data_IF_895651362663
#
_entry.id   IF_895651362663
#
_cell.length_a   1.000
_cell.length_b   1.000
_cell.length_c   1.000
_cell.angle_alpha   90.00
_cell.angle_beta   90.00
_cell.angle_gamma   90.00
#
_symmetry.space_group_name_H-M   'P 1'
#
loop_
_entity.id
_entity.type
_entity.pdbx_description
1 polymer ?
#
# COMPACT_ATOMS: atom_id res chain seq x y z
N UNK A 1 4.75 30.76 -10.79
CA UNK A 1 4.80 30.01 -9.97
C UNK A 1 4.02 28.97 -10.38
N UNK A 2 4.00 27.53 -9.75
CA UNK A 2 3.28 26.75 -9.68
C UNK A 2 3.89 26.16 -8.52
N UNK A 3 2.18 25.82 -7.82
CA UNK A 3 2.37 25.23 -6.64
C UNK A 3 1.99 23.23 -6.69
N UNK A 4 2.96 22.62 -5.72
CA UNK A 4 2.68 21.26 -5.65
C UNK A 4 2.02 21.26 -4.32
N UNK A 5 0.95 20.35 -4.10
CA UNK A 5 0.48 20.04 -2.49
C UNK A 5 0.84 18.98 -2.22
N UNK A 6 1.52 18.40 -1.92
CA UNK A 6 2.31 17.51 -1.00
C UNK A 6 3.51 17.06 -1.72
N UNK A 7 4.63 16.79 -0.46
CA UNK A 7 5.83 16.05 -0.75
C UNK A 7 6.20 14.35 -0.82
N UNK A 8 4.74 14.14 -1.17
CA UNK A 8 5.11 12.24 -1.61
C UNK A 8 5.74 12.38 -3.17
N UNK A 9 6.19 10.75 -3.43
CA UNK A 9 6.75 10.42 -4.55
C UNK A 9 6.16 11.49 -5.82
N UNK A 10 4.85 11.20 -5.80
CA UNK A 10 4.38 12.08 -7.03
C UNK A 10 4.64 13.33 -6.99
N UNK A 11 4.19 14.69 -5.80
CA UNK A 11 4.54 15.42 -5.44
C UNK A 11 6.17 15.90 -6.04
N UNK A 12 6.63 15.50 -5.32
CA UNK A 12 8.60 15.82 -5.81
C UNK A 12 8.91 15.43 -6.98
N UNK A 13 8.36 14.31 -7.88
CA UNK A 13 8.09 14.64 -9.16
C UNK A 13 7.77 15.13 -10.17
N UNK A 14 6.75 15.59 -9.82
CA UNK A 14 6.32 16.27 -10.83
C UNK A 14 7.00 17.99 -10.47
N UNK A 15 7.10 18.37 -9.13
CA UNK A 15 8.24 19.53 -8.98
C UNK A 15 9.20 19.30 -9.21
N UNK A 16 9.99 18.47 -9.72
CA UNK A 16 11.46 18.61 -9.79
C UNK A 16 11.23 18.54 -11.77
N UNK A 17 10.26 18.08 -12.36
CA UNK A 17 10.00 17.81 -13.58
C UNK A 17 9.44 19.32 -14.47
N UNK A 18 8.80 19.73 -13.32
CA UNK A 18 8.26 21.48 -14.01
C UNK A 18 9.58 22.11 -13.62
N UNK A 19 10.64 22.41 -12.56
CA UNK A 19 11.89 22.83 -12.67
C UNK A 19 12.60 22.52 -14.01
N UNK A 20 12.63 21.27 -13.83
CA UNK A 20 13.71 21.13 -15.35
C UNK A 20 13.31 21.74 -16.87
N UNK A 21 11.67 22.14 -16.90
CA UNK A 21 11.26 23.09 -17.80
C UNK A 21 11.17 24.31 -17.32
N UNK A 22 12.23 25.22 -16.92
CA UNK A 22 11.94 26.19 -16.03
C UNK A 22 11.00 26.80 -15.50
N UNK A 23 9.88 26.00 -14.76
CA UNK A 23 8.90 26.95 -13.68
C UNK A 23 9.53 27.26 -12.60
N UNK A 24 8.88 27.99 -11.77
CA UNK A 24 9.18 28.33 -10.49
C UNK A 24 8.57 27.53 -9.78
N UNK A 25 8.50 26.75 -8.93
CA UNK A 25 7.86 25.91 -8.19
C UNK A 25 7.98 26.05 -7.00
N UNK A 26 6.84 25.95 -5.90
CA UNK A 26 6.74 25.84 -4.43
C UNK A 26 5.86 24.65 -3.94
N UNK A 27 6.36 23.68 -3.16
CA UNK A 27 6.23 22.50 -2.89
C UNK A 27 5.58 22.94 -1.46
N UNK A 28 4.12 22.62 -0.88
CA UNK A 28 3.55 22.55 0.38
C UNK A 28 3.34 21.74 0.97
N UNK A 29 3.82 20.90 1.47
CA UNK A 29 3.52 19.88 2.21
C UNK A 29 3.35 20.27 3.87
N UNK A 30 2.04 19.15 4.35
CA UNK A 30 1.67 19.11 5.64
C UNK A 30 2.58 18.88 6.72
N UNK A 31 3.19 17.81 6.51
CA UNK A 31 4.37 17.15 7.80
C UNK A 31 5.62 18.09 7.76
N UNK A 32 5.91 17.88 8.86
CA UNK A 32 7.07 18.34 9.53
C UNK A 32 8.66 17.49 8.40
N UNK A 33 7.71 16.06 8.04
CA UNK A 33 9.04 15.87 6.50
C UNK A 33 8.69 15.59 5.26
N UNK A 34 9.27 15.12 4.51
CA UNK A 34 9.20 14.34 3.20
C UNK A 34 8.42 12.83 2.84
N UNK A 35 8.32 12.65 1.84
CA UNK A 35 8.19 11.26 1.37
C UNK A 35 6.47 10.79 1.42
N UNK A 36 5.61 11.54 2.37
CA UNK A 36 4.06 11.56 2.26
C UNK A 36 4.29 9.47 3.03
N UNK A 37 3.84 8.94 2.30
CA UNK A 37 3.65 7.52 2.81
C UNK A 37 5.03 7.02 2.22
N UNK A 38 5.59 7.17 1.80
CA UNK A 38 7.13 6.78 1.98
C UNK A 38 8.03 7.21 3.25
N UNK A 39 7.75 6.45 4.11
CA UNK A 39 8.33 6.93 5.70
C UNK A 39 9.52 5.76 6.41
N UNK A 40 10.87 6.35 5.76
CA UNK A 40 11.89 5.29 6.35
C UNK A 40 12.47 6.00 8.18
N UNK A 41 12.72 5.18 8.95
CA UNK A 41 12.90 5.03 10.50
C UNK A 41 14.52 4.13 10.26
N UNK A 42 14.90 4.70 11.43
CA UNK A 42 16.51 4.10 11.99
C UNK A 42 16.23 3.06 12.93
N UNK A 43 16.60 2.27 13.06
CA UNK A 43 16.53 0.97 14.15
C UNK A 43 17.76 1.13 14.58
N UNK A 44 17.85 1.16 16.16
CA UNK A 44 18.87 1.58 17.01
C UNK A 44 20.40 1.14 16.62
N UNK A 45 20.45 -0.18 16.11
CA UNK A 45 21.44 -0.22 15.52
C UNK A 45 21.92 0.33 14.60
N UNK A 46 21.21 1.44 13.60
CA UNK A 46 21.47 2.40 12.40
C UNK A 46 20.66 1.68 10.89
N UNK A 47 20.22 0.55 11.46
CA UNK A 47 19.49 0.00 10.48
C UNK A 47 18.41 0.92 9.63
N UNK A 48 18.11 0.98 8.06
CA UNK A 48 16.84 1.52 7.85
C UNK A 48 16.14 0.64 7.73
N UNK A 49 14.94 1.02 7.88
CA UNK A 49 13.50 0.71 8.01
C UNK A 49 12.21 1.13 7.54
N UNK A 50 11.53 0.62 6.45
CA UNK A 50 10.18 1.51 5.82
C UNK A 50 9.23 1.04 6.72
N UNK A 51 8.66 2.07 7.48
CA UNK A 51 7.26 1.72 7.85
C UNK A 51 5.73 2.16 7.01
N UNK A 52 6.54 2.85 5.85
CA UNK A 52 5.56 2.86 4.67
C UNK A 52 5.65 1.75 3.40
N UNK A 53 5.60 2.28 1.98
CA UNK A 53 6.22 2.18 1.06
C UNK A 53 7.90 1.29 1.50
N UNK A 54 7.97 -0.57 0.58
CA UNK A 54 9.71 -0.79 1.26
C UNK A 54 9.86 -1.48 -0.57
N UNK A 55 8.76 -1.64 -0.88
CA UNK A 55 9.23 -2.44 -2.37
C UNK A 55 9.26 -1.77 -3.63
N UNK A 56 10.25 -2.19 -4.21
CA UNK A 56 10.49 -1.31 -5.67
C UNK A 56 9.70 -2.75 -6.24
N UNK A 57 8.09 -2.90 -7.08
CA UNK A 57 7.43 -3.51 -7.25
C UNK A 57 8.13 -4.00 -8.60
N UNK A 58 8.43 -5.56 -9.23
CA UNK A 58 8.87 -6.03 -10.58
C UNK A 58 10.31 -4.71 -10.79
N UNK A 59 11.06 -5.35 -10.10
CA UNK A 59 12.64 -4.41 -10.26
C UNK A 59 13.28 -4.54 -11.82
N UNK A 60 12.31 -3.53 -12.71
CA UNK A 60 13.07 -4.10 -14.60
C UNK A 60 13.44 -2.80 -14.82
N UNK A 61 14.25 -2.79 -16.18
CA UNK A 61 14.28 -1.47 -17.05
C UNK A 61 12.72 -0.57 -17.06
N UNK A 62 12.22 -1.40 -17.37
CA UNK A 62 10.49 -0.56 -17.84
C UNK A 62 10.04 0.07 -16.06
N UNK A 63 10.72 -0.51 -14.82
CA UNK A 63 10.43 0.65 -13.40
C UNK A 63 11.34 1.62 -13.69
N UNK A 64 11.07 2.86 -13.84
CA UNK A 64 11.49 4.13 -13.48
C UNK A 64 12.09 4.15 -11.97
N UNK A 65 12.03 3.23 -11.23
CA UNK A 65 12.95 3.56 -9.57
C UNK A 65 14.08 2.95 -9.76
N UNK A 66 13.89 1.75 -10.51
CA UNK A 66 15.19 0.50 -11.12
C UNK A 66 15.97 1.68 -11.54
N UNK A 67 15.47 2.49 -12.91
CA UNK A 67 17.06 3.40 -13.02
C UNK A 67 17.47 4.41 -11.81
N UNK A 68 16.62 5.04 -11.35
CA UNK A 68 16.67 5.91 -10.13
C UNK A 68 17.57 5.27 -9.15
N UNK A 69 17.13 4.31 -8.88
CA UNK A 69 18.22 3.38 -8.23
C UNK A 69 19.37 3.04 -7.95
N UNK A 70 19.81 2.95 -9.36
CA UNK A 70 21.02 2.62 -10.12
C UNK A 70 21.78 4.22 -10.91
N UNK A 71 21.24 5.03 -10.59
CA UNK A 71 21.90 6.00 -10.58
C UNK A 71 22.66 6.77 -9.31
N UNK A 72 21.49 6.31 -8.32
CA UNK A 72 22.37 6.42 -6.67
C UNK A 72 23.07 5.69 -6.17
N UNK A 73 23.23 4.58 -7.10
CA UNK A 73 24.49 3.12 -6.49
C UNK A 73 23.65 2.65 -5.33
N UNK A 74 22.19 2.36 -5.69
CA UNK A 74 21.37 2.14 -4.14
C UNK A 74 21.42 0.70 -4.17
N UNK A 75 21.98 -0.20 -3.20
CA UNK A 75 21.60 -1.48 -2.97
C UNK A 75 20.27 -1.98 -3.17
N UNK A 76 19.46 -2.56 -3.68
CA UNK A 76 18.24 -3.64 -3.87
C UNK A 76 18.15 -4.48 -3.60
N UNK A 77 17.97 -5.26 -2.21
CA UNK A 77 17.90 -6.42 -2.19
C UNK A 77 16.49 -7.18 -2.74
N UNK A 78 16.71 -8.50 -3.52
CA UNK A 78 15.75 -9.20 -3.86
C UNK A 78 15.33 -10.16 -2.43
N UNK A 79 13.78 -10.25 -2.87
CA UNK A 79 12.99 -10.66 -2.25
C UNK A 79 11.93 -11.74 -2.58
N UNK A 80 11.94 -13.45 -2.27
CA UNK A 80 11.92 -14.13 -3.39
C UNK A 80 10.80 -14.74 -2.29
N UNK A 81 9.18 -14.39 -2.26
CA UNK A 81 7.91 -14.99 -1.47
C UNK A 81 7.96 -16.30 -1.86
N UNK A 82 7.70 -17.19 -3.01
CA UNK A 82 7.49 -18.38 -3.60
C UNK A 82 8.60 -19.47 -2.78
N UNK A 83 9.94 -19.07 -3.34
CA UNK A 83 11.16 -20.32 -2.68
C UNK A 83 11.21 -20.82 -1.53
N UNK A 84 11.34 -19.18 -0.68
CA UNK A 84 11.77 -18.82 1.22
C UNK A 84 10.69 -18.49 1.84
N UNK A 85 9.65 -18.46 1.95
CA UNK A 85 8.86 -18.45 2.76
C UNK A 85 8.79 -19.67 3.51
N UNK A 86 8.36 -19.41 4.73
CA UNK A 86 8.51 -21.05 5.75
C UNK A 86 6.87 -20.09 6.59
N UNK A 87 6.11 -21.67 6.24
CA UNK A 87 5.06 -21.50 6.97
C UNK A 87 4.66 -22.13 8.22
N UNK A 88 3.89 -21.90 9.20
CA UNK A 88 3.45 -22.15 9.91
C UNK A 88 2.17 -21.88 10.20
N UNK A 89 1.38 -23.20 11.06
CA UNK A 89 0.02 -23.36 11.70
C UNK A 89 -0.07 -21.78 12.43
N UNK A 90 -1.06 -21.43 12.18
CA UNK A 90 -1.88 -20.49 12.88
C UNK A 90 -2.93 -21.42 13.79
N UNK A 91 -2.19 -21.29 15.66
CA UNK A 91 -3.37 -22.56 16.03
C UNK A 91 -3.93 -20.77 17.37
N UNK A 92 -5.38 -21.13 17.36
CA UNK A 92 -6.11 -20.27 18.02
C UNK A 92 -5.32 -20.09 19.89
N UNK A 93 -5.59 -19.28 20.49
CA UNK A 93 -5.59 -19.12 21.70
C UNK A 93 -6.08 -21.06 22.49
N UNK A 94 -4.88 -21.99 22.82
CA UNK A 94 -5.43 -22.96 23.60
C UNK A 94 -6.30 -23.10 24.45
N UNK A 95 -7.35 -23.23 24.65
CA UNK A 95 -8.42 -23.68 25.62
C UNK A 95 -8.14 -25.37 26.27
N UNK A 96 -6.76 -25.24 26.13
CA UNK A 96 -6.46 -27.01 26.39
C UNK A 96 -4.91 -26.91 26.75
N UNK A 97 -4.38 -28.22 27.27
CA UNK A 97 -3.21 -28.33 27.76
C UNK A 97 -2.39 -28.36 26.10
N UNK A 98 -1.04 -27.59 26.84
CA UNK A 98 0.16 -27.34 25.52
C UNK A 98 -0.09 -28.56 24.37
N UNK A 99 -0.53 -28.25 23.65
CA UNK A 99 0.01 -28.89 22.34
C UNK A 99 1.28 -28.70 21.70
N UNK A 100 1.70 -29.94 21.13
CA UNK A 100 3.13 -30.14 20.48
C UNK A 100 3.10 -28.45 19.64
N UNK A 101 4.79 -28.35 19.77
CA UNK A 101 4.59 -26.70 18.91
C UNK A 101 4.67 -26.58 17.39
N UNK A 102 3.75 -26.04 16.67
CA UNK A 102 3.76 -26.29 15.40
C UNK A 102 5.50 -26.41 14.44
N UNK A 103 4.90 -27.27 13.58
CA UNK A 103 6.06 -28.15 13.09
C UNK A 103 6.05 -26.86 11.68
N UNK A 104 6.69 -26.57 11.17
CA UNK A 104 6.71 -26.15 9.43
C UNK A 104 6.06 -26.95 8.85
N UNK A 105 5.42 -26.16 7.90
CA UNK A 105 4.29 -26.85 6.68
C UNK A 105 5.21 -27.56 5.86
N UNK A 106 5.39 -29.01 5.77
CA UNK A 106 5.52 -29.76 5.07
C UNK A 106 5.88 -29.47 3.56
N UNK A 107 6.84 -29.00 2.66
CA UNK A 107 7.18 -28.61 1.42
C UNK A 107 5.93 -29.42 0.57
N UNK A 108 6.12 -30.59 0.74
CA UNK A 108 5.13 -31.43 -0.27
C UNK A 108 3.90 -31.35 -0.03
N UNK A 109 2.92 -30.98 1.30
CA UNK A 109 1.78 -30.02 1.77
C UNK A 109 1.66 -29.15 0.91
N UNK A 110 2.44 -27.99 0.99
CA UNK A 110 2.27 -27.04 0.85
C UNK A 110 2.11 -26.64 -0.44
N UNK A 111 2.76 -27.55 -1.34
CA UNK A 111 2.22 -27.78 -3.08
C UNK A 111 1.32 -28.23 -3.41
N UNK A 112 0.69 -29.23 -2.58
CA UNK A 112 -0.63 -29.71 -2.92
C UNK A 112 -1.64 -28.63 -2.96
N UNK A 113 -1.64 -27.76 -1.77
CA UNK A 113 -2.58 -26.61 -1.50
C UNK A 113 -2.18 -25.95 -2.77
N UNK A 114 -1.23 -25.62 -3.04
CA UNK A 114 -0.90 -24.46 -4.28
C UNK A 114 -1.24 -25.32 -5.94
N UNK A 115 -1.65 -26.56 -5.82
CA UNK A 115 -2.09 -27.09 -6.96
C UNK A 115 -3.51 -26.74 -7.13
N UNK A 116 -3.92 -26.97 -5.89
CA UNK A 116 -5.74 -26.79 -5.71
C UNK A 116 -6.11 -25.34 -5.62
N UNK A 117 -5.07 -24.86 -5.28
CA UNK A 117 -5.27 -23.14 -5.39
C UNK A 117 -5.16 -22.27 -7.15
N UNK A 118 -4.31 -23.18 -7.81
CA UNK A 118 -3.57 -22.95 -9.10
C UNK A 118 -5.03 -23.09 -9.90
N UNK A 119 -5.96 -25.03 -9.62
CA UNK A 119 -7.10 -24.63 -10.19
C UNK A 119 -8.15 -23.85 -10.20
N UNK A 120 -8.45 -23.12 -8.95
CA UNK A 120 -9.32 -22.68 -8.50
C UNK A 120 -9.06 -21.06 -9.07
N UNK A 121 -7.74 -20.46 -9.02
CA UNK A 121 -7.67 -19.08 -9.60
C UNK A 121 -8.28 -19.25 -11.42
N UNK A 122 -7.53 -20.00 -11.80
CA UNK A 122 -7.36 -20.99 -13.15
C UNK A 122 -9.33 -20.69 -13.49
N UNK A 123 -10.39 -20.62 -13.09
CA UNK A 123 -11.43 -20.83 -12.90
C UNK A 123 -12.30 -18.91 -12.60
N UNK A 124 -11.47 -18.79 -11.76
CA UNK A 124 -11.66 -17.46 -11.42
C UNK A 124 -11.56 -16.50 -12.35
N UNK A 125 -10.12 -16.39 -13.15
CA UNK A 125 -9.54 -16.08 -14.03
C UNK A 125 -10.51 -15.97 -15.57
N UNK A 126 -11.17 -17.14 -15.70
CA UNK A 126 -12.26 -17.51 -16.77
C UNK A 126 -13.52 -16.23 -16.17
N UNK A 127 -14.21 -16.48 -14.79
CA UNK A 127 -15.49 -15.85 -14.48
C UNK A 127 -14.88 -14.08 -14.95
N UNK A 128 -14.19 -13.42 -13.90
CA UNK A 128 -13.43 -12.50 -14.05
C UNK A 128 -13.33 -11.85 -15.61
N UNK A 129 -13.08 -12.55 -16.66
CA UNK A 129 -12.93 -12.28 -18.16
C UNK A 129 -14.40 -12.00 -18.92
N UNK A 130 -15.02 -13.33 -18.01
CA UNK A 130 -16.53 -12.94 -18.52
C UNK A 130 -17.28 -11.43 -18.25
N UNK A 131 -17.30 -11.76 -16.85
CA UNK A 131 -17.81 -9.99 -15.96
C UNK A 131 -17.35 -8.80 -16.63
N UNK A 132 -15.89 -8.66 -16.60
CA UNK A 132 -15.47 -7.85 -17.82
C UNK A 132 -16.32 -7.42 -18.68
N UNK A 133 -16.60 -8.30 -19.48
CA UNK A 133 -16.98 -8.36 -21.03
C UNK A 133 -18.28 -7.72 -20.70
N UNK A 134 -18.89 -8.54 -20.20
CA UNK A 134 -20.65 -8.39 -20.30
C UNK A 134 -20.66 -7.18 -19.24
N UNK A 135 -19.54 -6.27 -18.74
CA UNK A 135 -19.88 -5.11 -18.35
C UNK A 135 -20.66 -4.49 -18.42
N UNK A 136 -21.78 -3.31 -17.94
CA UNK A 136 -22.52 -3.63 -16.44
C UNK A 136 -23.79 -4.72 -16.67
N UNK A 137 -23.68 -5.47 -17.67
CA UNK A 137 -25.17 -6.07 -17.49
C UNK A 137 -24.51 -7.13 -16.55
N UNK A 138 -23.74 -7.93 -15.83
CA UNK A 138 -23.25 -8.28 -14.88
C UNK A 138 -23.25 -7.24 -13.67
N UNK A 139 -23.96 -7.52 -12.52
CA UNK A 139 -23.47 -6.75 -11.37
C UNK A 139 -22.18 -7.39 -11.01
N UNK A 140 -21.45 -6.45 -10.38
CA UNK A 140 -20.41 -6.77 -9.65
C UNK A 140 -20.49 -7.16 -8.21
N UNK A 141 -19.59 -7.75 -7.38
CA UNK A 141 -20.22 -8.14 -6.07
C UNK A 141 -18.55 -8.11 -5.38
N UNK A 142 -18.43 -8.61 -3.78
CA UNK A 142 -17.04 -8.85 -3.27
C UNK A 142 -16.52 -10.14 -3.96
N UNK A 143 -15.17 -10.07 -3.92
CA UNK A 143 -14.37 -11.06 -4.64
C UNK A 143 -14.38 -12.16 -3.60
N UNK A 144 -14.61 -12.78 -2.43
CA UNK A 144 -14.93 -13.75 -1.77
C UNK A 144 -16.15 -14.21 -1.80
N UNK A 145 -17.13 -13.70 -2.02
CA UNK A 145 -18.56 -13.50 -2.23
C UNK A 145 -18.63 -14.74 -3.52
N UNK A 146 -17.64 -14.26 -4.92
CA UNK A 146 -17.71 -14.89 -6.11
C UNK A 146 -16.83 -15.98 -6.20
N UNK A 147 -15.53 -15.80 -5.55
CA UNK A 147 -14.48 -17.23 -5.53
C UNK A 147 -15.84 -17.96 -4.80
N UNK A 148 -16.61 -18.08 -3.78
CA UNK A 148 -17.81 -18.87 -3.17
C UNK A 148 -18.88 -19.62 -3.86
N UNK A 149 -19.05 -18.61 -4.84
CA UNK A 149 -20.12 -19.08 -6.02
C UNK A 149 -19.09 -20.16 -6.68
N UNK A 150 -18.23 -19.76 -7.05
CA UNK A 150 -17.09 -20.52 -7.75
C UNK A 150 -17.12 -22.07 -7.40
N UNK A 151 -16.27 -22.12 -6.11
CA UNK A 151 -16.41 -23.03 -5.49
C UNK A 151 -17.26 -24.62 -5.81
N UNK A 152 -18.61 -23.98 -5.08
CA UNK A 152 -19.45 -24.96 -5.56
C UNK A 152 -19.97 -25.40 -7.18
N UNK A 153 -19.58 -24.55 -8.08
CA UNK A 153 -19.61 -25.53 -9.73
C UNK A 153 -18.18 -25.85 -9.67
N UNK A 154 -17.22 -25.79 -9.06
CA UNK A 154 -15.89 -26.16 -9.34
C UNK A 154 -15.39 -27.12 -9.05
N UNK A 155 -15.77 -27.47 -7.69
CA UNK A 155 -15.25 -28.64 -6.83
C UNK A 155 -16.17 -29.48 -6.03
N UNK A 156 -16.52 -30.48 -7.51
CA UNK A 156 -17.69 -31.57 -6.94
C UNK A 156 -17.16 -32.12 -5.40
N UNK A 157 -16.00 -31.89 -4.75
CA UNK A 157 -15.33 -32.01 -3.74
C UNK A 157 -15.16 -31.16 -2.61
N UNK A 158 -15.48 -29.81 -2.56
CA UNK A 158 -15.57 -28.68 -1.89
C UNK A 158 -15.55 -29.17 0.00
N UNK A 159 -16.99 -29.68 -0.22
CA UNK A 159 -17.39 -30.06 1.11
C UNK A 159 -16.94 -31.64 1.57
N UNK A 160 -16.15 -32.04 0.73
CA UNK A 160 -14.89 -33.28 0.99
C UNK A 160 -13.96 -32.74 1.54
N UNK A 161 -13.23 -31.61 1.27
CA UNK A 161 -12.10 -31.20 2.19
C UNK A 161 -12.32 -30.54 3.58
N UNK A 162 -11.16 -31.46 3.82
CA UNK A 162 -11.50 -30.54 5.90
C UNK A 162 -11.24 -29.02 5.71
N UNK A 163 -11.45 -28.74 7.10
CA UNK A 163 -10.95 -27.33 7.37
C UNK A 163 -9.99 -26.69 7.21
N UNK A 164 -8.73 -27.88 7.71
CA UNK A 164 -7.64 -27.09 7.34
C UNK A 164 -7.27 -27.08 5.47
N UNK A 165 -7.35 -28.21 4.64
CA UNK A 165 -7.24 -27.42 3.66
C UNK A 165 -7.82 -25.89 3.13
N UNK A 166 -8.98 -25.84 3.88
CA UNK A 166 -9.63 -24.88 3.33
C UNK A 166 -9.13 -23.36 3.46
N UNK A 167 -8.53 -23.40 4.97
CA UNK A 167 -7.92 -22.29 5.66
C UNK A 167 -6.75 -22.08 4.75
N UNK A 168 -5.80 -23.19 4.38
CA UNK A 168 -4.99 -22.95 3.24
C UNK A 168 -5.30 -22.24 2.15
N UNK A 169 -6.26 -22.36 1.40
CA UNK A 169 -6.88 -22.16 0.33
C UNK A 169 -7.48 -20.17 0.45
N UNK A 170 -8.02 -20.04 1.81
CA UNK A 170 -8.79 -19.03 1.85
C UNK A 170 -6.86 -18.22 2.15
N UNK A 171 -5.97 -18.48 2.85
CA UNK A 171 -4.55 -18.03 3.12
C UNK A 171 -4.07 -17.86 1.91
N UNK A 172 -4.19 -18.92 0.96
CA UNK A 172 -3.23 -18.36 -0.17
C UNK A 172 -4.39 -17.24 -1.37
N UNK A 173 -5.16 -17.00 -1.19
CA UNK A 173 -6.12 -15.93 -1.70
C UNK A 173 -6.04 -14.28 -1.27
N UNK A 174 -5.61 -14.73 0.41
CA UNK A 174 -5.21 -13.18 1.14
C UNK A 174 -3.73 -13.04 0.86
N UNK A 175 -3.03 -14.30 0.57
CA UNK A 175 -1.53 -13.74 0.03
C UNK A 175 -1.72 -12.85 -1.15
N UNK A 176 -2.47 -13.49 -2.05
CA UNK A 176 -2.28 -12.20 -3.44
C UNK A 176 -3.45 -11.40 -3.69
N UNK A 177 -3.84 -11.29 -2.84
CA UNK A 177 -4.83 -9.94 -2.94
C UNK A 177 -4.71 -8.88 -1.50
N UNK A 178 -4.91 -9.59 -0.11
CA UNK A 178 -4.99 -8.80 1.10
C UNK A 178 -3.75 -7.74 1.45
N UNK A 179 -2.69 -8.09 0.73
CA UNK A 179 -1.22 -7.81 1.24
C UNK A 179 -1.26 -6.21 0.10
N UNK A 180 -1.66 -7.05 -0.70
CA UNK A 180 -1.34 -6.08 -2.59
C UNK A 180 -2.21 -4.84 -2.39
N UNK A 181 -3.26 -4.85 -2.13
CA UNK A 181 -4.30 -4.36 -2.04
C UNK A 181 -4.64 -3.48 -0.36
N UNK A 182 -4.34 -4.23 0.65
CA UNK A 182 -4.23 -3.55 1.86
C UNK A 182 -5.99 -3.60 2.31
N UNK A 183 -6.66 -4.55 1.81
CA UNK A 183 -8.47 -4.88 1.85
C UNK A 183 -8.37 -6.00 1.80
N UNK A 184 -9.43 -6.39 2.65
CA UNK A 184 -10.15 -7.72 2.41
C UNK A 184 -10.66 -8.60 1.09
N UNK A 185 -10.40 -9.48 1.57
CA UNK A 185 -11.33 -10.27 0.29
C UNK A 185 -12.70 -9.83 0.05
N UNK A 186 -13.44 -9.32 0.92
CA UNK A 186 -14.48 -9.17 0.72
C UNK A 186 -14.63 -7.90 0.68
N UNK A 187 -14.01 -7.13 0.62
CA UNK A 187 -14.25 -5.68 0.08
C UNK A 187 -13.76 -5.36 -1.57
N UNK A 188 -12.64 -6.31 -1.90
CA UNK A 188 -12.33 -6.04 -3.22
C UNK A 188 -13.55 -6.50 -4.04
N UNK A 189 -13.22 -5.77 -5.14
CA UNK A 189 -13.99 -5.93 -6.20
C UNK A 189 -13.87 -7.28 -7.18
N UNK A 190 -14.65 -8.30 -7.30
CA UNK A 190 -14.74 -9.33 -7.96
C UNK A 190 -14.17 -9.09 -9.86
N UNK A 191 -14.68 -8.13 -10.15
CA UNK A 191 -14.79 -7.95 -11.47
C UNK A 191 -13.04 -7.59 -11.74
N UNK A 192 -12.65 -6.10 -10.94
CA UNK A 192 -11.86 -5.00 -11.15
C UNK A 192 -10.90 -5.09 -10.14
N UNK A 193 -10.55 -5.86 -9.16
CA UNK A 193 -9.53 -5.52 -7.91
C UNK A 193 -8.09 -4.99 -8.60
N UNK A 194 -7.55 -6.52 -9.62
CA UNK A 194 -6.65 -6.66 -10.29
C UNK A 194 -6.57 -5.73 -11.93
N UNK A 195 -7.22 -4.65 -11.66
CA UNK A 195 -6.67 -4.43 -12.95
C UNK A 195 -5.35 -2.95 -13.49
N UNK A 196 -4.85 -3.44 -12.65
CA UNK A 196 -3.75 -2.77 -12.73
C UNK A 196 -2.81 -3.89 -13.79
N UNK A 197 -1.49 -3.15 -14.40
CA UNK A 197 -1.11 -3.67 -15.60
C UNK A 197 0.61 -4.43 -14.53
N UNK A 198 0.57 -5.70 -15.00
CA UNK A 198 2.16 -6.44 -14.31
C UNK A 198 3.19 -5.42 -15.19
N UNK A 199 3.76 -4.93 -14.13
CA UNK A 199 5.25 -4.77 -13.92
C UNK A 199 6.49 -6.25 -14.19
N UNK A 200 6.99 -6.04 -14.98
CA UNK A 200 8.17 -7.45 -15.25
C UNK A 200 9.37 -7.31 -14.28
N UNK A 201 10.03 -8.50 -13.40
CA UNK A 201 11.09 -8.13 -12.61
C UNK A 201 10.78 -8.57 -11.31
N UNK A 202 11.72 -9.06 -10.49
CA UNK A 202 11.63 -9.32 -9.35
C UNK A 202 10.89 -8.22 -8.20
N UNK A 203 10.24 -8.56 -7.37
CA UNK A 203 10.16 -7.40 -6.15
C UNK A 203 11.51 -7.37 -5.00
N UNK A 204 12.30 -6.12 -4.90
CA UNK A 204 13.21 -6.00 -4.07
C UNK A 204 12.99 -4.68 -3.06
N UNK A 205 13.64 -4.84 -2.00
CA UNK A 205 13.49 -4.06 -0.93
C UNK A 205 14.86 -2.82 -1.16
N UNK A 206 14.41 -1.73 -1.07
CA UNK A 206 15.61 -1.07 -0.81
C UNK A 206 16.39 -0.95 0.82
N UNK A 207 17.68 -1.34 0.36
CA UNK A 207 18.53 -1.54 1.84
C UNK A 207 18.30 -0.63 2.68
N UNK A 208 18.81 0.65 2.23
CA UNK A 208 18.95 2.03 3.38
C UNK A 208 17.65 2.82 2.90
N UNK A 209 16.59 2.23 2.81
CA UNK A 209 15.03 2.70 2.84
C UNK A 209 15.11 3.33 1.56
N UNK A 210 13.84 3.56 1.48
CA UNK A 210 13.15 4.21 0.10
C UNK A 210 13.01 6.53 0.47
N UNK A 211 13.90 6.49 1.53
CA UNK A 211 14.22 8.03 1.89
C UNK A 211 15.27 8.44 0.73
N UNK A 212 16.26 7.48 0.40
CA UNK A 212 16.94 7.86 -0.57
C UNK A 212 16.43 8.49 -2.43
N UNK A 213 15.09 7.81 -2.35
CA UNK A 213 14.36 8.02 -3.78
C UNK A 213 14.04 9.50 -3.29
N UNK A 214 13.27 9.56 -2.21
CA UNK A 214 12.67 11.34 -1.94
C UNK A 214 14.06 12.31 -1.80
N UNK A 215 15.16 11.71 -0.76
CA UNK A 215 15.92 12.67 -0.97
C UNK A 215 16.71 13.20 -2.64
N UNK A 216 16.98 12.16 -3.31
CA UNK A 216 17.15 12.34 -4.88
C UNK A 216 15.76 13.24 -5.27
N UNK A 217 15.10 13.53 -4.77
CA UNK A 217 13.49 13.98 -5.84
C UNK A 217 13.57 14.97 -5.31
N UNK A 218 13.63 14.96 -4.16
CA UNK A 218 13.55 16.71 -3.35
C UNK A 218 14.76 17.51 -3.97
N UNK A 219 15.91 17.28 -4.20
CA UNK A 219 17.20 17.93 -4.39
C UNK A 219 17.10 18.95 -5.35
N UNK A 220 17.67 19.90 -5.13
CA UNK A 220 17.02 21.50 -5.32
C UNK A 220 15.43 22.26 -5.57
N UNK A 221 14.79 21.36 -5.03
CA UNK A 221 13.15 21.67 -5.14
C UNK A 221 13.10 22.40 -3.92
N UNK A 222 12.06 23.47 -3.63
CA UNK A 222 11.80 24.89 -3.14
C UNK A 222 10.93 24.14 -2.03
N UNK A 223 10.64 23.19 -0.81
CA UNK A 223 9.54 22.80 0.11
C UNK A 223 9.56 23.73 1.12
N UNK A 224 8.04 24.15 1.43
CA UNK A 224 7.98 24.71 2.65
C UNK A 224 7.27 23.70 3.58
N UNK A 225 7.61 22.78 4.61
CA UNK A 225 7.11 22.18 5.65
C UNK A 225 5.83 22.62 6.67
N UNK A 226 5.17 22.14 7.26
CA UNK A 226 4.20 22.25 8.35
C UNK A 226 3.54 23.45 7.65
N UNK A 227 3.33 23.28 6.45
CA UNK A 227 2.19 23.78 5.91
C UNK A 227 0.63 23.26 4.93
N UNK A 228 0.02 22.83 5.99
CA UNK A 228 -1.16 22.28 5.63
C UNK A 228 -1.96 23.23 4.65
N UNK A 229 -2.75 22.62 3.62
CA UNK A 229 -3.54 23.13 2.69
C UNK A 229 -4.82 23.17 3.30
N UNK A 230 -5.75 24.43 3.45
CA UNK A 230 -7.17 23.72 4.03
C UNK A 230 -7.88 24.53 2.90
N UNK A 231 -8.01 24.87 1.39
CA UNK A 231 -8.47 25.09 0.80
C UNK A 231 -7.87 25.31 -0.87
N UNK A 232 -8.29 25.11 -1.78
CA UNK A 232 -8.15 25.26 -3.32
C UNK A 232 -8.73 25.71 -3.71
N UNK A 233 -9.05 26.84 -4.32
CA UNK A 233 -10.19 27.57 -5.25
C UNK A 233 -9.28 27.82 -6.81
N UNK A 234 -10.24 27.12 -7.63
CA UNK A 234 -9.65 27.67 -8.85
C UNK A 234 -10.16 28.83 -9.20
N UNK A 235 -9.49 30.33 -10.00
CA UNK A 235 -9.81 31.07 -9.97
C UNK A 235 -10.09 31.24 -11.76
N UNK A 236 -11.64 31.47 -11.94
CA UNK A 236 -11.95 32.36 -13.17
C UNK A 236 -11.07 33.13 -14.08
N UNK A 237 -10.49 32.87 -15.31
CA UNK A 237 -10.01 34.25 -16.11
C UNK A 237 -10.46 35.95 -15.61
N UNK A 238 -11.66 35.67 -15.45
CA UNK A 238 -12.28 37.19 -14.94
C UNK A 238 -11.51 37.81 -13.75
N UNK A 239 -10.92 36.69 -12.70
CA UNK A 239 -10.21 37.51 -11.41
C UNK A 239 -8.61 37.12 -12.11
N UNK A 240 -8.42 36.87 -13.12
CA UNK A 240 -6.78 36.71 -13.30
C UNK A 240 -6.05 35.37 -13.54
N UNK A 241 -7.12 34.43 -13.53
CA UNK A 241 -6.63 32.87 -13.70
C UNK A 241 -6.12 32.21 -12.74
N UNK A 242 -5.70 30.78 -13.07
CA UNK A 242 -4.64 30.31 -12.21
C UNK A 242 -5.80 29.52 -10.36
N UNK A 243 -4.90 29.49 -9.63
CA UNK A 243 -5.51 28.96 -8.28
C UNK A 243 -4.74 29.71 -7.03
N UNK A 244 -5.44 29.64 -6.15
CA UNK A 244 -5.86 30.70 -4.81
C UNK A 244 -5.89 29.25 -3.71
N UNK A 245 -4.53 28.80 -3.14
CA UNK A 245 -4.31 28.32 -2.24
C UNK A 245 -4.39 29.23 -0.55
N UNK A 246 -5.25 28.46 0.30
CA UNK A 246 -5.05 29.21 1.77
C UNK A 246 -4.89 27.73 2.80
N UNK A 247 -3.71 28.42 3.33
CA UNK A 247 -3.29 27.42 4.42
C UNK A 247 -3.94 27.47 5.60
N UNK A 248 -3.74 26.12 6.41
CA UNK A 248 -4.01 26.40 7.67
C UNK A 248 -3.92 27.21 8.66
N UNK A 249 -2.74 28.21 8.62
CA UNK A 249 -2.48 29.21 8.65
C UNK A 249 -2.92 30.54 8.88
N UNK A 250 -3.64 30.99 7.25
CA UNK A 250 -4.81 31.74 7.21
C UNK A 250 -4.04 32.56 6.03
N UNK A 251 -2.84 32.29 5.50
CA UNK A 251 -1.50 32.76 4.51
C UNK A 251 -2.43 31.85 3.29
N UNK A 252 -2.34 33.18 2.26
CA UNK A 252 -3.00 32.74 0.91
C UNK A 252 -1.53 32.99 0.20
N UNK A 253 -1.38 31.70 -0.67
CA UNK A 253 -0.64 31.41 -1.63
C UNK A 253 -1.40 31.39 -3.50
N UNK A 254 -0.88 32.33 -4.36
CA UNK A 254 -1.39 32.07 -5.24
C UNK A 254 -0.11 31.73 -6.60
N UNK A 255 -0.61 31.13 -7.46
CA UNK A 255 0.06 30.16 -8.11
C UNK A 255 -0.85 30.34 -9.40
N UNK A 256 -0.18 30.41 -11.14
CA UNK A 256 -0.77 29.99 -12.20
C UNK A 256 -0.87 28.38 -12.80
N UNK A 257 -0.52 27.79 -11.91
CA UNK A 257 -0.90 26.21 -11.78
C UNK A 257 -1.01 25.70 -10.89
N UNK A 258 -1.76 24.46 -10.27
CA UNK A 258 -1.41 23.57 -8.98
C UNK A 258 -1.24 22.67 -9.15
N UNK A 259 -0.52 21.37 -8.72
CA UNK A 259 -0.51 20.31 -8.72
C UNK A 259 -1.20 19.31 -8.05
N UNK A 260 -2.04 18.65 -7.01
CA UNK A 260 -2.43 18.47 -6.52
C UNK A 260 -2.17 16.41 -5.99
N UNK A 261 -1.64 16.60 -4.93
CA UNK A 261 -1.38 15.00 -4.72
C UNK A 261 -1.71 14.47 -3.22
N UNK A 262 -2.79 15.72 -2.96
CA UNK A 262 -3.52 14.59 -1.55
C UNK A 262 -4.19 12.97 -1.95
N UNK A 263 -3.79 12.25 -0.93
CA UNK A 263 -4.08 10.76 -0.68
C UNK A 263 -5.50 11.11 -1.02
N UNK A 264 -6.22 9.81 -1.43
CA UNK A 264 -7.47 9.72 -1.60
C UNK A 264 -7.85 9.76 0.09
N UNK A 265 -7.81 8.81 0.47
CA UNK A 265 -8.29 9.40 2.18
C UNK A 265 -8.73 10.31 2.68
N UNK A 266 -7.28 11.27 2.38
CA UNK A 266 -7.65 12.73 2.48
C UNK A 266 -8.83 13.24 2.13
N UNK A 267 -9.22 13.22 0.37
CA UNK A 267 -9.84 13.91 -0.26
C UNK A 267 -11.39 13.04 0.26
N UNK A 268 -11.57 11.71 0.72
CA UNK A 268 -12.65 11.18 0.97
C UNK A 268 -13.14 11.86 2.37
N UNK A 269 -12.33 12.51 3.35
CA UNK A 269 -12.28 12.79 4.19
C UNK A 269 -12.82 14.14 4.36
N UNK A 270 -12.70 15.21 3.26
CA UNK A 270 -13.00 16.17 3.12
C UNK A 270 -12.41 17.33 4.02
N UNK A 271 -11.28 16.62 4.25
CA UNK A 271 -10.29 18.11 5.17
C UNK A 271 -9.85 19.15 4.53
N UNK A 272 -10.00 19.10 2.81
CA UNK A 272 -9.52 20.29 1.91
C UNK A 272 -10.89 20.53 1.21
N UNK A 273 -10.78 22.11 1.08
CA UNK A 273 -12.12 22.11 0.88
C UNK A 273 -11.37 23.25 -1.05
N UNK A 274 -12.45 22.61 -1.56
CA UNK A 274 -12.54 22.94 -3.15
C UNK A 274 -13.09 23.72 -3.76
N UNK A 275 -13.25 24.55 -4.48
CA UNK A 275 -13.97 25.94 -4.58
C UNK A 275 -13.41 26.37 -6.60
N UNK A 276 -14.85 26.25 -7.27
CA UNK A 276 -15.76 25.63 -7.06
C UNK A 276 -15.75 23.96 -7.29
N UNK A 277 -16.78 23.61 -6.27
CA UNK A 277 -16.70 21.48 -5.71
C UNK A 277 -16.75 21.18 -7.57
N UNK A 278 -16.32 20.21 -7.55
CA UNK A 278 -15.38 19.22 -8.74
C UNK A 278 -16.98 18.51 -9.65
N UNK A 279 -16.70 18.38 -10.65
CA UNK A 279 -17.53 18.14 -11.05
C UNK A 279 -18.31 16.54 -10.69
N UNK A 280 -19.90 16.70 -10.78
CA UNK A 280 -20.40 15.79 -10.17
C UNK A 280 -19.66 13.99 -10.49
N UNK A 281 -19.31 13.62 -11.70
CA UNK A 281 -18.60 12.76 -12.09
C UNK A 281 -17.34 11.88 -11.49
N UNK A 282 -16.28 13.03 -11.44
CA UNK A 282 -15.06 13.54 -10.70
C UNK A 282 -15.58 12.54 -8.72
N UNK A 283 -16.64 13.72 -8.15
CA UNK A 283 -17.04 13.00 -6.87
C UNK A 283 -17.54 11.82 -6.97
N UNK A 284 -18.42 11.55 -7.83
CA UNK A 284 -18.82 9.97 -7.69
C UNK A 284 -17.72 8.98 -7.87
N UNK A 285 -16.39 8.93 -9.15
CA UNK A 285 -15.25 8.33 -8.88
C UNK A 285 -14.62 8.49 -7.49
N UNK A 286 -14.27 9.43 -7.12
CA UNK A 286 -13.62 9.79 -5.58
C UNK A 286 -14.26 8.86 -4.49
N UNK A 287 -15.60 8.85 -4.26
CA UNK A 287 -17.02 8.08 -3.71
C UNK A 287 -16.68 6.36 -4.21
N UNK A 288 -16.69 6.09 -4.74
CA UNK A 288 -16.58 4.30 -5.73
C UNK A 288 -15.31 4.01 -5.23
N UNK A 289 -13.78 4.69 -5.63
CA UNK A 289 -12.74 4.23 -4.90
C UNK A 289 -12.69 4.56 -3.03
N UNK A 290 -11.84 3.13 -2.89
CA UNK A 290 -11.50 3.11 -1.56
C UNK A 290 -10.45 2.93 -0.81
N UNK A 291 -9.84 3.39 0.59
CA UNK A 291 -8.66 3.34 0.89
C UNK A 291 -8.46 2.29 1.85
N UNK A 292 -7.81 1.29 1.17
CA UNK A 292 -7.00 0.24 2.35
C UNK A 292 -6.48 0.31 3.32
N UNK A 293 -6.27 -0.74 4.41
CA UNK A 293 -5.56 -0.02 5.65
C UNK A 293 -3.92 -1.12 5.83
N UNK A 294 -3.04 -1.30 5.47
CA UNK A 294 -1.94 -2.08 6.41
C UNK A 294 -0.98 -1.10 6.96
N UNK A 295 -0.48 -1.76 8.06
CA UNK A 295 0.05 -1.23 9.14
C UNK A 295 1.22 -2.45 9.12
N UNK A 296 2.32 -1.95 9.93
CA UNK A 296 3.92 -2.53 10.38
C UNK A 296 3.63 -2.70 11.77
N UNK A 297 4.12 -3.61 12.28
CA UNK A 297 4.74 -3.99 13.88
C UNK A 297 6.35 -4.13 13.79
N UNK A 298 7.54 -3.39 13.53
CA UNK A 298 8.46 -4.05 13.26
C UNK A 298 9.59 -4.33 14.83
N UNK A 299 9.98 -5.22 15.01
CA UNK A 299 10.43 -5.77 16.12
C UNK A 299 11.82 -6.09 15.70
N UNK A 300 12.80 -5.26 16.69
CA UNK A 300 14.15 -5.53 16.60
C UNK A 300 14.46 -6.62 18.06
N UNK A 301 15.17 -7.96 18.08
CA UNK A 301 16.07 -8.62 19.39
C UNK A 301 16.88 -8.18 19.73
N UNK A 302 17.28 -8.78 20.74
CA UNK A 302 18.64 -9.03 20.98
C UNK A 302 19.54 -10.32 19.96
N UNK A 303 18.77 -10.73 19.57
CA UNK A 303 19.59 -12.04 18.80
C UNK A 303 18.73 -12.36 17.63
N UNK A 304 19.32 -12.90 16.48
CA UNK A 304 18.70 -13.92 15.64
C UNK A 304 17.61 -15.31 16.63
N UNK A 305 16.82 -15.47 16.13
CA UNK A 305 16.32 -16.83 16.87
C UNK A 305 15.30 -17.79 15.83
N UNK A 306 15.20 -17.11 14.71
CA UNK A 306 14.60 -17.20 13.30
C UNK A 306 15.65 -17.99 11.94
N UNK A 307 15.05 -18.93 11.42
CA UNK A 307 15.97 -19.08 10.12
C UNK A 307 16.24 -17.22 9.45
N UNK A 308 17.40 -17.43 9.23
CA UNK A 308 17.71 -15.96 9.06
C UNK A 308 17.76 -16.05 7.25
N UNK A 309 17.85 -17.59 6.81
CA UNK A 309 17.80 -17.32 5.50
C UNK A 309 16.70 -17.50 4.50
N UNK A 310 15.51 -17.56 5.55
CA UNK A 310 14.01 -17.37 5.15
C UNK A 310 13.94 -15.86 4.70
N UNK A 311 13.28 -15.35 3.80
CA UNK A 311 12.93 -14.34 3.23
C UNK A 311 11.35 -13.71 4.06
N UNK A 312 10.64 -14.62 4.11
CA UNK A 312 9.66 -14.17 4.98
C UNK A 312 8.87 -15.35 5.82
N UNK A 313 7.99 -15.23 6.81
CA UNK A 313 7.26 -16.23 7.03
C UNK A 313 6.12 -15.98 7.48
N UNK A 314 4.95 -17.26 7.17
CA UNK A 314 3.87 -16.96 7.51
C UNK A 314 3.14 -17.90 7.55
N UNK A 315 1.99 -17.19 8.62
CA UNK A 315 0.81 -17.98 9.16
C UNK A 315 -0.22 -18.32 8.88
N UNK A 316 -0.76 -19.80 9.01
CA UNK A 316 -1.50 -20.38 7.67
C UNK A 316 -2.52 -20.85 9.45
N UNK A 317 -4.08 -20.31 9.34
CA UNK A 317 -5.31 -20.67 10.39
C UNK A 317 -5.59 -22.13 9.85
N UNK A 318 -5.66 -22.78 10.79
CA UNK A 318 -6.19 -24.09 10.47
C UNK A 318 -7.37 -24.30 10.40
N UNK A 319 -8.50 -23.42 11.10
CA UNK A 319 -9.97 -23.43 10.79
C UNK A 319 -10.20 -22.49 9.64
N UNK A 320 -11.03 -22.74 8.79
CA UNK A 320 -11.72 -21.99 7.44
C UNK A 320 -12.70 -21.18 8.76
N UNK A 321 -12.51 -21.22 9.63
CA UNK A 321 -13.31 -20.16 10.46
C UNK A 321 -12.51 -18.95 10.60
N UNK A 322 -13.44 -17.69 9.93
CA UNK A 322 -13.21 -16.26 10.00
C UNK A 322 -12.39 -15.89 11.48
N UNK A 323 -11.74 -15.26 10.87
CA UNK A 323 -11.10 -14.36 12.04
C UNK A 323 -12.19 -13.54 12.26
N UNK A 324 -12.00 -13.76 13.78
CA UNK A 324 -12.90 -13.26 15.11
C UNK A 324 -12.73 -11.74 14.83
N UNK A 325 -14.30 -11.21 14.72
CA UNK A 325 -14.35 -9.86 14.22
C UNK A 325 -13.52 -9.15 15.02
N UNK A 326 -12.39 -8.29 14.94
CA UNK A 326 -11.37 -7.80 16.00
C UNK A 326 -10.28 -8.60 16.69
N UNK A 327 -9.96 -9.63 16.10
CA UNK A 327 -8.73 -10.38 16.11
C UNK A 327 -7.74 -9.89 15.43
N UNK A 328 -6.49 -9.65 16.38
CA UNK A 328 -5.69 -8.83 15.49
C UNK A 328 -4.53 -10.01 14.93
N UNK A 329 -4.50 -10.13 13.67
CA UNK A 329 -3.08 -11.40 13.50
C UNK A 329 -2.34 -10.66 11.85
N UNK A 330 -1.51 -10.95 12.16
CA UNK A 330 -0.37 -10.20 11.57
C UNK A 330 0.16 -12.31 10.73
N UNK A 331 -0.75 -12.16 9.55
CA UNK A 331 -0.50 -13.80 8.65
C UNK A 331 1.19 -13.38 8.28
N UNK A 332 1.67 -12.53 7.71
CA UNK A 332 2.85 -12.25 6.80
C UNK A 332 3.72 -11.51 7.52
N UNK A 333 5.04 -11.89 7.42
CA UNK A 333 6.07 -11.97 8.22
C UNK A 333 7.29 -11.46 7.35
N UNK A 334 7.94 -10.18 7.41
CA UNK A 334 9.45 -10.23 6.79
C UNK A 334 10.63 -10.02 7.42
N UNK A 335 11.59 -10.68 6.82
CA UNK A 335 13.00 -11.49 7.62
C UNK A 335 13.70 -9.50 7.07
N UNK A 336 13.90 -8.63 8.11
CA UNK A 336 14.95 -7.88 8.10
C UNK A 336 16.09 -8.68 8.13
N UNK A 337 16.70 -9.40 9.00
CA UNK A 337 17.94 -10.04 8.52
C UNK A 337 18.35 -10.30 7.45
N UNK A 338 17.65 -11.33 6.68
CA UNK A 338 17.91 -11.18 5.13
C UNK A 338 18.18 -10.15 4.35
N UNK A 339 17.39 -9.36 4.72
CA UNK A 339 17.53 -7.83 3.57
C UNK A 339 18.50 -6.60 4.13
N UNK A 340 18.41 -6.43 5.12
CA UNK A 340 19.61 -5.51 6.16
C UNK A 340 20.51 -6.04 6.88
N UNK A 341 20.74 -7.31 7.54
CA UNK A 341 21.58 -7.79 8.64
C UNK A 341 20.98 -6.99 9.89
N UNK A 342 19.72 -6.80 10.06
CA UNK A 342 19.05 -6.83 11.36
C UNK A 342 18.61 -7.65 12.15
N UNK A 343 18.69 -8.05 13.49
CA UNK A 343 18.13 -8.88 14.04
C UNK A 343 16.28 -8.32 14.27
N UNK A 344 15.56 -8.36 13.19
CA UNK A 344 14.81 -7.72 13.32
C UNK A 344 13.29 -8.42 12.04
N UNK A 345 12.01 -8.34 12.78
CA UNK A 345 11.29 -8.96 12.36
C UNK A 345 10.04 -7.80 11.72
N UNK A 346 9.91 -7.62 10.48
CA UNK A 346 8.28 -6.93 10.57
C UNK A 346 7.30 -7.48 10.30
N UNK A 347 6.07 -7.62 11.12
CA UNK A 347 4.80 -7.86 10.71
C UNK A 347 3.87 -7.11 10.51
N UNK A 348 3.39 -7.79 9.33
CA UNK A 348 1.88 -7.17 8.75
C UNK A 348 1.00 -7.33 9.25
N UNK A 349 -0.18 -6.17 9.57
CA UNK A 349 -1.76 -6.31 9.89
C UNK A 349 -2.39 -5.75 8.47
N UNK A 350 -3.73 -5.79 8.38
CA UNK A 350 -4.25 -5.82 7.02
C UNK A 350 -6.08 -5.31 7.63
N UNK A 351 -6.41 -4.48 6.73
CA UNK A 351 -7.63 -4.54 6.84
C UNK A 351 -8.35 -4.44 8.25
N UNK A 352 -9.03 -5.01 8.97
CA UNK A 352 -9.89 -5.13 9.99
C UNK A 352 -9.17 -5.45 11.58
N UNK A 353 -7.39 -6.08 10.77
CA UNK A 353 -6.66 -6.30 11.72
C UNK A 353 -5.61 -5.57 12.32
N UNK A 354 -5.22 -4.87 11.08
CA UNK A 354 -4.39 -3.03 11.16
C UNK A 354 -5.67 -2.10 11.77
N UNK A 355 -6.90 -2.02 11.57
CA UNK A 355 -7.37 -1.26 12.34
C UNK A 355 -7.43 -1.68 14.09
N UNK A 356 -7.61 -2.53 14.48
CA UNK A 356 -7.15 -3.01 15.37
C UNK A 356 -5.98 -3.12 16.10
N UNK A 357 -5.31 -2.96 15.70
CA UNK A 357 -3.40 -3.11 15.96
C UNK A 357 -3.09 -1.25 16.39
N UNK A 358 -3.65 -0.25 15.54
CA UNK A 358 -3.87 1.34 15.58
C UNK A 358 -4.32 1.65 16.86
N UNK A 359 -5.52 0.62 17.39
CA UNK A 359 -5.90 0.84 18.67
C UNK A 359 -5.74 0.62 19.76
N UNK A 360 -4.50 0.00 20.38
CA UNK A 360 -3.36 -0.43 20.79
C UNK A 360 -1.90 0.63 21.14
N UNK A 361 -1.42 0.38 21.99
CA UNK A 361 -0.13 1.28 22.52
C UNK A 361 1.16 -0.01 21.82
N UNK A 362 1.88 0.75 22.02
CA UNK A 362 3.59 -0.21 21.12
C UNK A 362 3.87 -1.23 22.10
N UNK A 363 3.66 -1.05 23.13
CA UNK A 363 4.13 -2.12 24.51
C UNK A 363 3.30 -3.53 23.94
N UNK A 364 1.55 -3.14 24.14
CA UNK A 364 0.43 -4.21 23.91
C UNK A 364 0.99 -5.07 22.32
N UNK A 365 1.20 -4.26 21.29
CA UNK A 365 2.20 -4.40 20.16
C UNK A 365 2.88 -5.51 19.98
N UNK A 366 4.26 -4.79 20.65
CA UNK A 366 4.97 -5.62 21.13
C UNK A 366 4.82 -7.05 21.55
N UNK A 367 4.19 -7.05 22.69
CA UNK A 367 3.74 -8.12 23.46
C UNK A 367 2.62 -8.98 22.55
N UNK A 368 1.79 -8.77 21.56
CA UNK A 368 1.18 -9.60 21.09
C UNK A 368 2.21 -10.01 19.91
N UNK A 369 3.07 -9.02 19.55
CA UNK A 369 3.70 -10.12 18.38
C UNK A 369 4.97 -10.69 18.83
N UNK A 370 5.10 -11.02 20.41
CA UNK A 370 5.83 -11.79 21.22
C UNK A 370 5.12 -13.19 21.39
N UNK A 371 4.14 -12.83 21.53
CA UNK A 371 2.79 -14.41 21.88
C UNK A 371 2.45 -15.06 20.33
N UNK A 372 2.46 -14.01 19.22
CA UNK A 372 2.77 -15.50 18.38
C UNK A 372 3.81 -15.85 17.57
N UNK A 373 4.99 -15.33 17.77
CA UNK A 373 6.54 -15.78 17.49
C UNK A 373 6.68 -17.06 18.62
N UNK A 374 6.15 -17.06 19.67
CA UNK A 374 6.53 -18.05 20.74
C UNK A 374 5.56 -19.23 20.34
N UNK A 375 4.67 -18.91 19.41
CA UNK A 375 3.54 -19.90 18.67
C UNK A 375 4.61 -20.73 17.55
N UNK A 376 5.31 -19.40 16.65
CA UNK A 376 6.08 -20.26 16.11
C UNK A 376 7.29 -20.69 16.17
N UNK A 377 8.08 -20.53 17.03
CA UNK A 377 9.55 -20.78 18.10
C UNK A 377 9.47 -20.92 19.08
N UNK A 378 8.85 -22.33 19.56
CA UNK A 378 8.18 -22.61 21.06
C UNK A 378 9.81 -22.83 21.77
N UNK A 379 10.41 -23.22 21.02
CA UNK A 379 11.93 -23.82 21.69
C UNK A 379 12.88 -22.62 22.04
N UNK A 380 12.61 -21.50 20.98
CA UNK A 380 13.48 -19.80 21.41
C UNK A 380 13.31 -19.05 22.05
N UNK A 381 12.72 -19.81 23.54
CA UNK A 381 12.30 -18.73 24.68
C UNK A 381 12.10 -17.27 24.29
N UNK A 382 11.68 -17.24 23.37
CA UNK A 382 11.45 -15.40 23.02
C UNK A 382 9.99 -15.09 24.27
N UNK A 383 10.63 -13.73 24.57
CA UNK A 383 10.05 -12.79 25.67
C UNK A 383 10.06 -11.77 25.75
N UNK A 384 8.93 -10.67 26.47
CA UNK A 384 9.58 -9.40 25.99
C UNK A 384 10.42 -8.72 26.59
N UNK A 385 11.88 -9.60 27.17
CA UNK A 385 12.89 -9.17 27.50
C UNK A 385 13.67 -9.30 26.69
N UNK A 386 13.82 -10.37 25.27
CA UNK A 386 14.55 -10.62 24.04
C UNK A 386 14.02 -9.33 23.34
N UNK A 387 12.96 -8.46 23.52
CA UNK A 387 12.74 -7.37 22.73
C UNK A 387 13.95 -6.06 22.67
N UNK A 388 14.37 -5.40 22.23
CA UNK A 388 15.09 -4.30 22.06
C UNK A 388 14.40 -2.93 21.38
N UNK A 389 13.40 -3.15 20.66
CA UNK A 389 12.92 -1.63 20.28
C UNK A 389 11.77 -2.26 19.17
N UNK A 390 10.49 -1.73 19.37
CA UNK A 390 9.56 -1.38 18.46
C UNK A 390 9.34 -0.45 17.86
N UNK A 391 9.10 0.04 16.42
CA UNK A 391 8.37 0.41 15.72
C UNK A 391 7.17 0.25 15.12
N UNK A 392 6.17 0.98 14.88
CA UNK A 392 4.29 1.02 14.49
C UNK A 392 4.39 2.14 13.59
N UNK A 393 3.91 1.61 12.67
CA UNK A 393 3.19 2.34 11.67
C UNK A 393 1.35 2.44 12.09
N UNK A 394 0.48 3.56 11.53
CA UNK A 394 -0.80 3.82 11.88
C UNK A 394 -1.28 4.53 11.18
N UNK A 395 -1.33 4.37 9.86
CA UNK A 395 -1.50 4.79 8.29
C UNK A 395 -2.94 5.60 8.59
N UNK A 396 -4.20 4.93 9.36
CA UNK A 396 -4.95 5.78 9.25
C UNK A 396 -5.64 6.72 10.24
N UNK A 397 -4.76 6.64 11.47
CA UNK A 397 -4.92 7.51 12.19
C UNK A 397 -3.96 8.34 12.33
N UNK A 398 -3.20 8.86 10.87
CA UNK A 398 -2.59 9.67 10.24
C UNK A 398 -3.13 10.60 9.40
N UNK A 399 -3.44 11.69 9.96
CA UNK A 399 -4.54 12.78 9.13
C UNK A 399 -4.27 13.12 8.04
N UNK A 400 -2.93 13.06 7.44
CA UNK A 400 -2.38 13.23 6.01
C UNK A 400 -2.32 11.68 5.08
N UNK A 401 -2.65 10.93 5.68
CA UNK A 401 -2.71 10.05 4.71
C UNK A 401 -4.03 9.18 4.53
N UNK A 402 -4.67 8.68 6.17
CA UNK A 402 -6.14 8.31 6.17
C UNK A 402 -6.13 7.30 5.39
N UNK A 403 -5.40 5.89 5.66
CA UNK A 403 -5.49 4.93 4.88
C UNK A 403 -3.76 4.60 4.47
N UNK A 404 -3.79 3.19 3.83
CA UNK A 404 -2.22 3.23 3.21
C UNK A 404 -2.44 3.38 1.94
N UNK A 405 -3.31 2.79 0.98
CA UNK A 405 -3.11 2.68 -0.48
C UNK A 405 -4.49 2.86 -1.09
N UNK A 406 -4.99 3.00 -2.14
CA UNK A 406 -6.24 2.52 -2.79
C UNK A 406 -6.42 1.35 -3.60
N UNK A 407 -8.02 1.10 -3.58
CA UNK A 407 -8.19 -0.05 -4.11
C UNK A 407 -9.36 0.02 -4.69
N UNK A 408 -9.86 -0.89 -5.50
CA UNK A 408 -11.12 -1.07 -6.20
C UNK A 408 -12.23 -1.86 -5.44
N UNK A 409 -13.14 -1.29 -4.38
CA UNK A 409 -13.99 -2.05 -3.95
C UNK A 409 -15.26 -2.54 -4.94
N UNK A 410 -16.27 -3.60 -4.48
CA UNK A 410 -17.47 -3.86 -5.41
C UNK A 410 -18.02 -2.33 -5.89
N UNK A 411 -18.15 -2.13 -7.47
CA UNK A 411 -18.56 -1.55 -8.07
C UNK A 411 -17.75 -0.09 -8.61
N UNK A 412 -16.25 -0.07 -7.99
CA UNK A 412 -15.90 0.72 -8.56
C UNK A 412 -14.81 0.27 -10.10
N UNK A 413 -14.05 0.85 -10.76
CA UNK A 413 -13.94 0.66 -12.33
C UNK A 413 -12.17 1.18 -12.21
N UNK A 414 -11.27 0.57 -13.01
CA UNK A 414 -10.67 1.46 -13.78
C UNK A 414 -10.61 3.06 -14.26
N UNK A 415 -11.28 3.38 -14.77
CA UNK A 415 -12.26 4.94 -15.35
C UNK A 415 -12.63 5.45 -13.71
N UNK A 416 -12.67 4.83 -12.94
CA UNK A 416 -12.92 5.92 -11.48
C UNK A 416 -11.61 6.67 -11.30
N UNK A 417 -10.80 5.90 -11.32
CA UNK A 417 -9.27 6.52 -10.97
C UNK A 417 -8.24 7.39 -12.24
N UNK A 418 -9.28 6.95 -13.79
CA UNK A 418 -9.23 8.05 -14.57
C UNK A 418 -9.75 9.40 -14.67
N UNK A 419 -11.08 8.79 -14.04
CA UNK A 419 -11.91 10.27 -13.45
C UNK A 419 -11.39 10.90 -12.88
N UNK A 420 -10.65 10.48 -11.68
CA UNK A 420 -10.42 11.16 -10.55
C UNK A 420 -8.94 11.88 -11.01
N UNK A 421 -8.05 11.55 -12.22
CA UNK A 421 -6.99 11.91 -12.60
C UNK A 421 -6.91 13.32 -13.49
N UNK A 422 -8.36 13.45 -14.01
CA UNK A 422 -8.81 14.91 -14.74
C UNK A 422 -8.44 16.14 -14.25
N UNK A 423 -7.95 17.30 -15.14
CA UNK A 423 -7.24 18.37 -14.45
C UNK A 423 -9.00 19.21 -14.62
N UNK A 424 -8.73 19.87 -13.46
CA UNK A 424 -10.12 21.29 -13.39
C UNK A 424 -9.14 22.60 -13.61
N UNK A 425 -9.34 23.01 -14.84
CA UNK A 425 -9.30 24.55 -15.29
C UNK A 425 -7.65 24.16 -14.88
N UNK A 426 -7.23 24.60 -13.85
CA UNK A 426 -5.60 24.93 -14.21
C UNK A 426 -4.83 24.59 -12.32
N UNK A 427 -5.91 23.30 -12.10
CA UNK A 427 -5.68 22.54 -11.03
C UNK A 427 -5.72 20.96 -11.77
N UNK A 428 -4.22 20.30 -11.57
CA UNK A 428 -4.10 19.20 -12.05
C UNK A 428 -3.97 17.75 -10.69
N UNK A 429 -3.61 16.89 -10.97
CA UNK A 429 -4.25 15.46 -9.84
C UNK A 429 -3.27 15.02 -10.17
N UNK A 430 -2.16 14.19 -9.66
CA UNK A 430 -1.62 13.63 -9.06
C UNK A 430 -1.38 12.38 -7.86
N UNK A 431 -0.55 11.31 -8.01
CA UNK A 431 -0.45 10.46 -6.48
C UNK A 431 -1.25 8.91 -7.32
N UNK A 432 -0.94 7.96 -6.33
CA UNK A 432 -0.89 6.46 -6.55
C UNK A 432 -2.66 6.50 -7.12
N UNK A 433 -3.36 6.89 -6.94
CA UNK A 433 -5.04 6.38 -6.61
C UNK A 433 -5.51 6.87 -7.85
N UNK A 434 -4.41 8.12 -8.94
CA UNK A 434 -4.91 8.74 -10.14
C UNK A 434 -4.15 8.18 -11.25
N UNK A 435 -3.15 6.96 -11.18
CA UNK A 435 -2.78 6.30 -11.91
C UNK A 435 -3.67 4.61 -12.41
N UNK A 436 -3.87 5.14 -13.57
CA UNK A 436 -4.38 3.58 -13.54
C UNK A 436 -4.13 2.37 -14.06
N UNK A 437 -2.69 2.50 -14.50
CA UNK A 437 -2.09 1.50 -14.75
C UNK A 437 -1.39 0.42 -13.81
N UNK A 438 -0.94 1.34 -12.72
CA UNK A 438 0.51 1.18 -11.71
C UNK A 438 -0.47 1.80 -10.47
N UNK A 439 -1.58 1.84 -9.85
CA UNK A 439 -2.02 2.47 -8.95
C UNK A 439 -1.58 2.01 -7.47
N UNK A 440 -1.53 2.50 -6.02
CA UNK A 440 -0.79 1.88 -5.05
C UNK A 440 0.53 1.72 -4.71
N UNK A 441 1.04 1.90 -6.13
CA UNK A 441 2.83 1.99 -5.96
C UNK A 441 3.36 2.94 -6.13
N UNK A 442 4.58 3.14 -5.35
CA UNK A 442 5.50 4.24 -5.47
C UNK A 442 5.74 4.78 -6.73
N UNK A 443 6.16 3.95 -7.88
CA UNK A 443 6.59 3.90 -9.51
C UNK A 443 5.03 4.82 -10.02
N UNK A 444 3.95 4.22 -9.49
CA UNK A 444 2.93 4.72 -10.18
C UNK A 444 2.36 5.88 -9.41
N UNK A 445 2.71 6.81 -8.66
CA UNK A 445 2.76 8.03 -7.96
C UNK A 445 3.52 8.78 -8.54
N UNK A 446 4.92 8.29 -8.37
CA UNK A 446 6.41 8.78 -9.69
C UNK A 446 5.69 9.16 -10.79
N UNK A 447 5.13 8.16 -12.24
CA UNK A 447 4.41 8.10 -13.52
C UNK A 447 3.34 9.41 -13.51
N UNK A 448 2.27 9.13 -12.09
CA UNK A 448 1.13 10.26 -12.06
C UNK A 448 2.17 11.66 -12.30
N UNK A 449 3.13 12.04 -11.02
CA UNK A 449 3.48 13.13 -10.77
C UNK A 449 4.27 13.56 -12.31
N UNK A 450 4.89 12.98 -12.81
CA UNK A 450 5.65 13.18 -14.49
C UNK A 450 4.61 13.60 -15.01
N UNK A 451 3.19 12.47 -15.36
CA UNK A 451 1.85 13.28 -16.41
C UNK A 451 1.52 14.72 -16.01
N UNK A 452 1.31 14.97 -14.90
CA UNK A 452 0.59 16.49 -13.80
C UNK A 452 1.41 17.40 -14.68
N UNK A 453 2.61 17.15 -14.18
CA UNK A 453 3.66 17.88 -14.66
C UNK A 453 4.02 18.71 -16.23
N UNK A 454 3.49 17.35 -17.10
CA UNK A 454 3.12 17.79 -18.57
C UNK A 454 2.62 18.59 -18.84
N UNK A 455 1.07 18.15 -18.15
CA UNK A 455 -0.25 18.87 -18.16
C UNK A 455 -0.36 20.26 -17.56
N UNK A 456 0.28 20.57 -16.37
CA UNK A 456 0.43 21.96 -15.76
C UNK A 456 1.22 22.52 -16.71
N UNK A 457 2.47 21.89 -17.51
CA UNK A 457 3.27 23.05 -18.71
C UNK A 457 2.57 22.96 -19.57
N UNK A 458 1.61 22.76 -20.31
CA UNK A 458 0.92 22.73 -21.24
C UNK A 458 0.12 23.38 -21.31
N UNK A 459 -0.88 23.70 -20.03
CA UNK A 459 -1.21 24.28 -19.46
C UNK A 459 -0.93 26.24 -19.28
N UNK A 460 -0.12 25.75 -18.96
CA UNK A 460 0.54 27.51 -18.43
C UNK A 460 1.01 27.98 -19.58
N UNK A 461 1.73 27.02 -20.76
CA UNK A 461 1.97 27.94 -22.30
C UNK A 461 1.29 27.97 -22.72
N UNK A 462 -0.27 27.63 -22.87
CA UNK A 462 -1.79 27.68 -23.56
C UNK A 462 -1.82 29.48 -23.57
N UNK A 463 -1.72 29.72 -22.01
CA UNK A 463 -1.93 30.65 -21.65
C UNK A 463 -1.51 32.30 -21.31
N UNK A 464 0.00 32.17 -22.64
CA UNK A 464 1.02 32.97 -22.96
C UNK A 464 0.66 34.33 -21.68
N UNK A 465 1.73 34.95 -21.92
CA UNK A 465 2.05 36.96 -21.10
C UNK A 465 0.61 37.29 -21.15
#
# INVERSE_FOLDING_TARGET
LVAVIGAGAGGLAAAKALRARGAVVLVLEARGRLGGRICTERLGDGTAVDMGAAWVHGACRANPLTGIAEELGAELVETDWDERTVCFEARGPAAGPPEPAPTPIAEAEWEEHHKLFRQWNGLYRQAQRKCQKDWPAIPDKGLWEGLLELRSKTFKGWQLLDERTRGFLRTLWAEETEYDYAASLEELSFTWWDCDLPIGGSNKLWKEGYVQLVDHLSDGVTVRLDCPVAMVRTLPDGEGGGVELRLASGEVVRCAACVCTLPLGVLKAGSVAFEPPWPADKQVAMQRLDVGLLDKVVVRFDRCFWDSSAHAFQRVPVQDDRRAAGAMEAPFWVNLKHATGSDALAAYFVGASAAAAETRSDDELAAHVVDMLRAMYPEAEVSAASVAEVHVSRWAADEHARGSYSYLPTGATRADREALARPEGALFFAGEATHAEYPQTVHGAYLSGLRAAQEAGEGVGRRGP
#
